data_IF_970263866750
#
_entry.id   IF_970263866750
#
_cell.length_a   1.000
_cell.length_b   1.000
_cell.length_c   1.000
_cell.angle_alpha   90.00
_cell.angle_beta   90.00
_cell.angle_gamma   90.00
#
_symmetry.space_group_name_H-M   'P 1'
#
loop_
_entity.id
_entity.type
_entity.pdbx_description
1 polymer ?
#
# COMPACT_ATOMS: atom_id res chain seq x y z
N UNK A 1 24.29 -7.03 59.30
CA UNK A 1 25.57 -7.29 59.16
C UNK A 1 25.48 -5.72 57.88
N UNK A 2 25.39 -4.61 58.09
CA UNK A 2 26.42 -3.73 58.73
C UNK A 2 27.98 -3.56 57.99
N UNK A 3 27.94 -2.35 57.24
CA UNK A 3 29.44 -1.59 56.98
C UNK A 3 29.74 -1.42 55.31
N UNK A 4 29.19 -0.14 54.77
CA UNK A 4 29.84 0.91 54.83
C UNK A 4 31.14 1.16 54.43
N UNK A 5 31.04 2.33 53.58
CA UNK A 5 32.11 2.99 53.22
C UNK A 5 32.79 2.87 51.47
N UNK A 6 33.48 3.73 50.77
CA UNK A 6 33.96 5.33 51.34
C UNK A 6 33.74 5.53 49.71
N UNK A 7 33.89 7.44 50.56
CA UNK A 7 33.44 8.80 49.35
C UNK A 7 35.26 8.64 49.03
N UNK A 8 34.84 9.60 47.62
CA UNK A 8 35.93 10.55 47.40
C UNK A 8 35.44 11.64 47.00
N UNK A 9 35.82 12.79 47.76
CA UNK A 9 35.17 13.64 47.43
C UNK A 9 36.73 14.74 47.45
N UNK A 10 37.34 15.36 46.02
CA UNK A 10 37.62 16.64 46.13
C UNK A 10 37.54 17.67 45.38
N UNK A 11 37.12 18.95 46.08
CA UNK A 11 36.87 20.08 45.53
C UNK A 11 37.38 21.43 45.93
N UNK A 12 37.32 22.42 45.35
CA UNK A 12 38.04 24.12 45.52
C UNK A 12 39.28 24.14 44.52
N UNK A 13 39.39 25.19 43.81
CA UNK A 13 38.93 26.14 43.93
C UNK A 13 39.08 26.93 42.11
N UNK A 14 38.33 28.31 42.08
CA UNK A 14 37.52 29.34 42.26
C UNK A 14 37.88 29.97 41.39
N UNK A 15 36.63 30.75 41.06
CA UNK A 15 37.20 32.49 39.97
C UNK A 15 36.02 32.62 39.70
N UNK A 16 35.02 34.28 40.16
CA UNK A 16 34.17 34.75 40.33
C UNK A 16 33.77 35.65 39.16
N UNK A 17 32.35 35.56 38.72
CA UNK A 17 31.81 37.13 38.45
C UNK A 17 32.26 38.26 37.11
N UNK A 18 31.28 38.80 36.36
CA UNK A 18 29.86 38.62 36.62
C UNK A 18 29.96 39.24 34.98
N UNK A 19 28.45 39.34 34.82
CA UNK A 19 27.33 39.94 33.13
C UNK A 19 27.37 41.07 33.23
N UNK A 20 26.99 41.38 31.89
CA UNK A 20 26.44 43.48 31.25
C UNK A 20 25.89 43.17 29.91
N UNK A 21 24.78 42.92 29.54
CA UNK A 21 24.51 43.85 28.78
C UNK A 21 24.93 45.31 27.49
N UNK A 22 24.37 44.68 26.45
CA UNK A 22 23.33 45.91 25.55
C UNK A 22 23.33 45.27 23.78
N UNK A 23 22.35 45.86 23.61
CA UNK A 23 21.60 46.03 22.04
C UNK A 23 22.04 46.87 21.44
N UNK A 24 22.45 46.58 20.28
CA UNK A 24 22.31 47.38 19.08
C UNK A 24 21.87 46.85 17.82
N UNK A 25 20.95 47.61 17.85
CA UNK A 25 20.50 47.45 15.79
C UNK A 25 20.69 48.61 15.34
N UNK A 26 21.45 48.16 13.90
CA UNK A 26 21.36 49.62 13.11
C UNK A 26 20.78 48.54 11.51
N UNK A 27 20.00 49.84 11.27
CA UNK A 27 19.76 50.12 9.65
C UNK A 27 20.44 49.97 9.30
N UNK A 28 20.40 49.80 7.73
CA UNK A 28 21.70 50.33 6.98
C UNK A 28 20.73 51.23 5.95
N UNK A 29 20.55 52.17 5.52
CA UNK A 29 19.85 53.30 5.21
C UNK A 29 20.13 52.88 3.46
N UNK A 30 19.32 53.17 2.91
CA UNK A 30 19.13 53.97 1.51
C UNK A 30 19.77 54.84 1.22
N UNK A 31 21.04 55.15 0.30
CA UNK A 31 21.69 55.86 -0.49
C UNK A 31 21.38 55.83 -2.27
N UNK A 32 20.42 56.98 -2.48
CA UNK A 32 20.00 57.28 -4.08
C UNK A 32 20.72 58.01 -4.06
N UNK A 33 21.72 58.35 -5.45
CA UNK A 33 22.18 59.27 -6.04
C UNK A 33 22.00 59.57 -7.48
N UNK A 34 21.75 60.30 -8.66
CA UNK A 34 21.44 60.35 -9.90
C UNK A 34 22.42 60.93 -10.69
N UNK A 35 22.80 60.10 -11.94
CA UNK A 35 23.33 61.07 -12.65
C UNK A 35 23.00 59.87 -14.23
N UNK A 36 22.77 60.84 -15.17
CA UNK A 36 22.09 60.50 -16.55
C UNK A 36 23.44 60.46 -17.34
N UNK A 37 23.24 59.68 -18.64
CA UNK A 37 23.49 60.23 -19.78
C UNK A 37 24.23 58.96 -20.56
N UNK A 38 23.96 58.17 -21.44
CA UNK A 38 25.31 57.33 -22.47
C UNK A 38 25.14 56.76 -23.08
N UNK A 39 23.97 57.15 -24.19
CA UNK A 39 23.80 56.16 -25.13
C UNK A 39 24.46 55.65 -25.99
N UNK A 40 25.13 54.30 -26.06
CA UNK A 40 25.78 54.04 -27.44
C UNK A 40 25.51 52.66 -27.84
N UNK A 41 25.28 52.81 -29.08
CA UNK A 41 24.41 51.33 -29.64
C UNK A 41 25.12 50.39 -29.52
N UNK A 42 24.14 49.44 -29.17
CA UNK A 42 24.43 47.85 -28.89
C UNK A 42 23.94 46.95 -30.10
N UNK A 43 24.36 46.66 -30.77
CA UNK A 43 23.76 45.36 -32.06
C UNK A 43 22.87 44.63 -31.12
N UNK A 44 21.13 45.11 -31.92
CA UNK A 44 20.04 43.95 -31.85
C UNK A 44 20.70 42.67 -32.19
N UNK A 45 21.70 42.27 -31.45
CA UNK A 45 21.38 40.86 -32.18
C UNK A 45 20.09 39.91 -31.30
N UNK A 46 19.39 39.06 -31.72
CA UNK A 46 18.29 38.89 -31.75
C UNK A 46 18.62 37.60 -31.03
N UNK A 47 18.73 37.09 -29.91
CA UNK A 47 19.09 36.12 -28.97
C UNK A 47 18.10 35.82 -28.01
N UNK A 48 17.74 34.47 -27.73
CA UNK A 48 17.39 33.58 -28.67
C UNK A 48 15.84 33.29 -28.05
N UNK A 49 14.82 32.42 -28.79
CA UNK A 49 13.68 31.79 -28.20
C UNK A 49 14.37 31.82 -26.72
N UNK A 50 13.16 31.73 -26.12
CA UNK A 50 13.43 31.38 -24.32
C UNK A 50 13.55 29.70 -24.55
N UNK A 51 14.65 29.50 -24.21
CA UNK A 51 15.14 28.06 -23.49
C UNK A 51 14.15 27.52 -22.54
N UNK A 52 12.90 26.83 -23.51
CA UNK A 52 11.87 26.79 -22.21
C UNK A 52 12.34 25.60 -21.57
N UNK A 53 12.96 25.93 -20.52
CA UNK A 53 12.77 24.53 -19.65
C UNK A 53 12.45 23.48 -19.37
N UNK A 54 12.71 22.53 -19.45
CA UNK A 54 11.39 21.36 -19.07
C UNK A 54 10.56 21.26 -18.19
N UNK A 55 11.03 22.40 -16.94
CA UNK A 55 10.37 22.80 -15.56
C UNK A 55 8.77 23.76 -16.41
N UNK A 56 9.20 24.42 -17.55
CA UNK A 56 8.29 25.20 -17.82
C UNK A 56 7.17 25.12 -18.84
N UNK A 57 7.26 23.44 -19.14
CA UNK A 57 6.32 22.98 -19.79
C UNK A 57 4.81 23.31 -19.66
N UNK A 58 4.13 23.55 -20.25
CA UNK A 58 2.49 23.08 -20.12
C UNK A 58 2.14 21.33 -19.58
N UNK A 59 1.17 21.68 -19.00
CA UNK A 59 0.29 20.15 -19.25
C UNK A 59 0.07 19.49 -19.56
N UNK A 60 -0.33 19.93 -20.96
CA UNK A 60 -0.44 18.62 -22.20
C UNK A 60 0.92 18.40 -22.49
N UNK A 61 1.44 18.78 -22.91
CA UNK A 61 2.92 18.10 -23.27
C UNK A 61 3.81 17.41 -22.38
N UNK A 62 3.36 18.07 -20.96
CA UNK A 62 3.89 17.21 -19.70
C UNK A 62 2.64 15.48 -19.84
N UNK A 63 2.09 15.64 -19.25
CA UNK A 63 0.74 14.77 -19.70
C UNK A 63 1.04 13.47 -21.28
N UNK A 64 1.23 14.19 -22.01
CA UNK A 64 1.64 13.03 -22.96
C UNK A 64 3.26 12.40 -23.01
N UNK A 65 4.06 13.14 -22.35
CA UNK A 65 5.48 12.34 -21.94
C UNK A 65 5.28 11.52 -20.66
N UNK A 66 4.21 11.65 -20.08
CA UNK A 66 3.67 10.57 -18.83
C UNK A 66 2.59 9.42 -19.62
N UNK A 67 2.24 9.79 -20.23
CA UNK A 67 1.32 8.75 -21.04
C UNK A 67 1.99 8.26 -22.19
N UNK A 68 3.70 8.07 -22.62
CA UNK A 68 4.27 7.60 -23.39
C UNK A 68 5.42 6.60 -22.53
N UNK A 69 5.56 7.25 -21.10
CA UNK A 69 6.56 6.46 -20.66
C UNK A 69 6.49 4.71 -20.48
N UNK A 70 7.54 4.16 -20.49
CA UNK A 70 7.75 2.90 -20.82
C UNK A 70 7.78 1.95 -19.62
N UNK A 71 7.84 2.51 -18.46
CA UNK A 71 8.23 1.77 -17.14
C UNK A 71 7.79 2.94 -15.75
N UNK A 72 7.50 1.89 -14.73
CA UNK A 72 6.98 2.68 -13.07
C UNK A 72 8.59 3.51 -12.72
N UNK A 73 9.44 2.85 -13.03
CA UNK A 73 11.08 4.15 -12.74
C UNK A 73 10.57 5.21 -13.12
N UNK A 74 10.48 5.18 -14.88
CA UNK A 74 10.27 6.27 -15.04
C UNK A 74 9.02 7.52 -14.53
N UNK A 75 8.40 6.91 -14.61
CA UNK A 75 6.80 7.78 -14.44
C UNK A 75 7.30 8.18 -12.64
N UNK A 76 7.68 7.69 -11.77
CA UNK A 76 8.56 7.67 -10.17
C UNK A 76 9.41 8.72 -10.60
N UNK A 77 10.37 8.47 -11.23
CA UNK A 77 11.50 9.62 -11.44
C UNK A 77 11.04 10.96 -11.90
N UNK A 78 9.59 11.12 -12.99
CA UNK A 78 9.46 11.86 -13.43
C UNK A 78 8.72 13.03 -12.14
N UNK A 79 7.71 12.46 -11.59
CA UNK A 79 7.16 12.89 -10.75
C UNK A 79 8.09 13.11 -9.52
N UNK A 80 9.21 12.54 -9.44
CA UNK A 80 10.27 13.30 -8.19
C UNK A 80 11.17 14.24 -8.74
N UNK A 81 11.35 14.56 -9.97
CA UNK A 81 12.22 15.75 -10.56
C UNK A 81 11.96 17.19 -9.63
N UNK A 82 10.49 17.44 -10.49
CA UNK A 82 10.26 19.18 -9.80
C UNK A 82 8.68 19.21 -9.54
N UNK A 83 8.48 20.59 -8.94
CA UNK A 83 7.41 20.29 -8.43
C UNK A 83 6.48 21.11 -10.23
N UNK A 84 6.44 21.45 -11.14
CA UNK A 84 6.11 21.37 -12.07
C UNK A 84 5.43 20.03 -12.80
N UNK A 85 6.57 18.75 -12.36
CA UNK A 85 6.32 18.02 -13.18
C UNK A 85 5.41 16.68 -12.07
N UNK A 86 5.46 17.14 -11.21
CA UNK A 86 4.98 16.56 -9.80
C UNK A 86 3.45 17.30 -10.38
N UNK A 87 3.26 18.21 -10.20
CA UNK A 87 1.78 19.24 -10.33
C UNK A 87 1.02 18.49 -11.46
N UNK A 88 1.98 18.06 -12.64
CA UNK A 88 1.34 17.71 -14.15
C UNK A 88 0.86 16.37 -13.86
N UNK A 89 2.03 15.60 -12.80
CA UNK A 89 1.57 14.24 -12.56
C UNK A 89 0.39 14.08 -12.09
N UNK A 90 -0.15 14.75 -11.11
CA UNK A 90 -0.84 14.96 -10.05
C UNK A 90 -2.35 15.27 -10.67
N UNK A 91 -1.83 16.31 -11.37
CA UNK A 91 -3.42 17.15 -12.58
C UNK A 91 -3.64 15.57 -14.06
N UNK A 92 -3.07 14.92 -14.14
CA UNK A 92 -3.12 13.33 -15.01
C UNK A 92 -4.39 12.87 -14.99
N UNK A 93 -5.29 13.22 -15.66
CA UNK A 93 -6.70 12.82 -15.56
C UNK A 93 -7.14 11.29 -15.54
N UNK A 94 -6.18 10.48 -15.77
CA UNK A 94 -6.42 9.20 -15.82
C UNK A 94 -5.19 8.32 -15.28
N UNK A 95 -4.64 8.46 -13.81
CA UNK A 95 -3.46 7.92 -13.39
C UNK A 95 -3.96 6.57 -13.27
N UNK A 96 -4.84 6.27 -12.80
CA UNK A 96 -5.60 4.67 -12.53
C UNK A 96 -5.10 4.32 -14.26
N UNK A 97 -5.49 4.85 -14.85
CA UNK A 97 -5.02 3.50 -16.22
C UNK A 97 -3.68 3.41 -16.42
N UNK A 98 -2.41 3.93 -15.34
CA UNK A 98 -0.95 2.94 -15.83
C UNK A 98 -1.41 1.45 -14.61
N UNK A 99 -2.31 1.36 -13.90
CA UNK A 99 -2.70 -0.05 -13.38
C UNK A 99 -3.52 -1.17 -14.49
N UNK A 100 -3.83 -0.68 -15.35
CA UNK A 100 -3.57 -1.37 -16.73
C UNK A 100 -2.76 -1.39 -17.37
N UNK A 101 -1.22 0.09 -17.55
CA UNK A 101 -0.64 -0.27 -18.31
C UNK A 101 0.66 -0.71 -17.95
N UNK A 102 0.81 -0.99 -16.21
CA UNK A 102 2.19 -2.08 -15.49
C UNK A 102 1.40 -2.90 -14.75
N UNK A 103 1.88 -4.05 -14.18
CA UNK A 103 1.53 -4.80 -13.52
C UNK A 103 2.03 -4.29 -12.14
N UNK A 104 1.52 -4.59 -10.61
CA UNK A 104 1.71 -4.48 -9.88
C UNK A 104 3.45 -4.78 -9.25
N UNK A 105 3.94 -3.94 -8.52
CA UNK A 105 5.22 -3.93 -7.76
C UNK A 105 4.96 -4.98 -6.86
N UNK A 106 6.30 -6.37 -6.94
CA UNK A 106 6.61 -7.01 -5.50
C UNK A 106 7.11 -6.76 -4.21
N UNK A 107 6.08 -6.49 -3.47
CA UNK A 107 6.73 -6.30 -2.18
C UNK A 107 7.38 -7.34 -1.59
N UNK A 108 8.89 -7.20 -1.10
CA UNK A 108 9.71 -8.65 -0.35
C UNK A 108 10.30 -7.61 0.69
N UNK A 109 9.79 -8.10 1.83
CA UNK A 109 10.39 -7.63 2.71
C UNK A 109 11.62 -8.70 3.35
N UNK A 110 12.60 -8.24 4.07
CA UNK A 110 13.38 -9.61 4.64
C UNK A 110 14.10 -9.97 3.29
N UNK A 111 14.80 -9.41 2.48
CA UNK A 111 15.82 -9.29 1.60
C UNK A 111 16.94 -9.18 2.29
N UNK A 112 18.06 -9.98 2.76
CA UNK A 112 19.13 -9.47 3.85
C UNK A 112 20.16 -9.12 2.38
N UNK A 113 20.34 -8.01 1.75
CA UNK A 113 20.86 -6.94 0.89
C UNK A 113 22.02 -7.44 1.91
N UNK A 114 23.14 -7.94 1.16
CA UNK A 114 24.84 -7.80 1.71
C UNK A 114 24.89 -6.06 0.91
N UNK A 115 25.20 -5.66 2.39
CA UNK A 115 25.35 -4.17 2.19
C UNK A 115 26.76 -3.83 1.84
N UNK A 116 26.97 -3.83 0.40
CA UNK A 116 28.32 -3.44 -0.25
C UNK A 116 28.30 -1.47 -0.38
N UNK A 117 27.27 -1.26 -0.37
CA UNK A 117 27.18 0.69 -0.88
C UNK A 117 26.47 1.44 0.39
N UNK A 118 25.94 1.28 1.28
CA UNK A 118 25.77 2.05 2.24
C UNK A 118 26.79 2.58 3.29
N UNK A 119 27.19 3.88 3.02
CA UNK A 119 27.76 4.48 3.95
C UNK A 119 27.23 5.00 5.22
N UNK A 120 27.86 4.35 6.47
CA UNK A 120 27.70 4.34 7.46
C UNK A 120 27.98 5.57 8.09
N UNK A 121 27.03 6.23 8.09
CA UNK A 121 27.16 7.35 9.65
C UNK A 121 25.58 8.24 9.44
N UNK A 122 24.80 7.63 10.21
CA UNK A 122 24.22 8.13 11.49
C UNK A 122 23.22 7.21 11.93
N UNK A 123 23.09 6.94 13.90
CA UNK A 123 22.29 6.40 14.13
C UNK A 123 22.04 5.14 13.99
N UNK A 124 22.20 4.27 14.63
CA UNK A 124 22.11 2.60 15.06
C UNK A 124 20.44 2.44 14.87
N UNK A 125 19.40 2.60 13.89
CA UNK A 125 18.54 2.14 14.10
C UNK A 125 18.79 0.73 12.65
N UNK A 126 18.64 -0.36 13.22
CA UNK A 126 18.48 -1.55 12.31
C UNK A 126 17.49 -1.14 11.13
N UNK A 127 17.38 -0.80 10.02
CA UNK A 127 16.63 -0.71 8.61
C UNK A 127 16.78 -2.37 8.57
N UNK A 128 15.54 -2.74 8.05
CA UNK A 128 15.34 -3.73 7.09
C UNK A 128 14.79 -3.04 5.80
N UNK A 129 15.27 -3.02 4.42
CA UNK A 129 15.05 -2.50 3.48
C UNK A 129 13.68 -3.20 3.31
N UNK A 130 12.67 -2.79 2.96
CA UNK A 130 11.54 -2.91 1.96
C UNK A 130 12.07 -2.78 -0.08
N UNK A 131 12.11 -4.51 -0.22
CA UNK A 131 12.55 -4.24 -1.88
C UNK A 131 11.58 -4.74 -2.29
N UNK A 132 11.00 -3.61 -3.52
CA UNK A 132 10.18 -3.14 -4.40
C UNK A 132 10.91 -3.32 -5.49
N UNK A 133 10.26 -4.65 -6.64
CA UNK A 133 10.49 -5.43 -7.49
C UNK A 133 9.50 -5.23 -8.90
N UNK A 134 10.22 -4.41 -9.56
CA UNK A 134 8.91 -4.62 -11.09
C UNK A 134 9.06 -5.95 -11.61
N UNK A 135 8.20 -6.78 -12.13
CA UNK A 135 8.01 -7.85 -12.76
C UNK A 135 8.56 -7.60 -14.12
N UNK A 136 8.70 -6.48 -14.97
CA UNK A 136 9.07 -6.62 -16.17
C UNK A 136 10.50 -6.13 -16.28
N UNK A 137 10.94 -5.50 -15.14
CA UNK A 137 12.41 -5.10 -15.05
C UNK A 137 12.95 -5.59 -13.45
N UNK A 138 13.45 -6.93 -13.57
CA UNK A 138 14.16 -7.43 -11.92
C UNK A 138 15.35 -7.09 -12.13
N UNK A 139 16.43 -5.95 -13.17
CA UNK A 139 17.33 -6.09 -12.33
C UNK A 139 17.94 -4.84 -12.01
N UNK A 140 17.04 -4.17 -11.20
CA UNK A 140 17.05 -3.12 -10.60
C UNK A 140 15.78 -2.64 -9.08
N UNK A 141 16.22 -3.62 -8.03
CA UNK A 141 15.08 -3.40 -7.32
C UNK A 141 14.79 -1.84 -6.69
N UNK A 142 13.98 -1.03 -6.77
CA UNK A 142 13.35 0.03 -5.68
C UNK A 142 13.93 -0.28 -4.56
N UNK A 143 14.52 0.26 -3.49
CA UNK A 143 14.94 0.04 -2.28
C UNK A 143 14.24 0.96 -1.10
N UNK A 144 12.70 0.97 -0.63
CA UNK A 144 12.53 1.59 -0.13
C UNK A 144 12.84 1.42 1.87
N UNK A 145 12.37 2.37 2.58
CA UNK A 145 13.19 1.96 3.95
C UNK A 145 11.66 2.21 4.81
N UNK A 146 11.37 1.00 5.94
CA UNK A 146 10.47 0.70 6.15
C UNK A 146 11.01 0.59 7.93
N UNK A 147 11.05 1.42 8.94
CA UNK A 147 11.50 1.30 9.76
C UNK A 147 11.07 -0.11 10.64
N UNK A 148 12.07 -1.04 11.22
CA UNK A 148 12.03 -2.20 12.06
C UNK A 148 11.33 -1.95 12.87
N UNK A 149 11.17 -1.44 13.81
CA UNK A 149 10.45 -1.17 14.43
C UNK A 149 9.04 -1.68 14.47
N UNK A 150 8.51 -1.50 13.71
CA UNK A 150 6.89 -1.03 13.02
C UNK A 150 7.12 -2.48 12.81
N UNK A 151 7.72 -3.97 12.30
CA UNK A 151 7.87 -4.92 12.01
C UNK A 151 8.00 -5.96 13.32
N UNK A 152 8.85 -5.33 14.17
CA UNK A 152 8.55 -5.94 15.54
C UNK A 152 7.54 -5.87 16.62
N UNK A 153 6.72 -4.27 16.32
CA UNK A 153 5.86 -4.15 16.95
C UNK A 153 4.46 -4.25 16.95
N UNK A 154 4.25 -4.24 15.85
CA UNK A 154 2.70 -4.51 14.82
C UNK A 154 2.60 -5.28 14.02
N UNK A 155 1.64 -6.04 13.81
CA UNK A 155 1.18 -6.99 12.88
C UNK A 155 0.71 -6.61 11.55
N UNK A 156 0.59 -6.97 10.64
CA UNK A 156 0.08 -6.97 9.75
C UNK A 156 -1.07 -7.03 9.43
N UNK A 157 -1.81 -6.00 9.09
CA UNK A 157 -3.38 -6.27 8.95
C UNK A 157 -3.90 -6.17 7.66
N UNK A 158 -3.59 -5.33 6.73
CA UNK A 158 -4.28 -5.60 5.26
C UNK A 158 -3.37 -4.20 4.34
N UNK A 159 -3.62 -4.59 2.97
CA UNK A 159 -2.96 -3.65 2.10
C UNK A 159 -4.15 -2.67 1.59
N UNK A 160 -3.95 -1.23 1.23
CA UNK A 160 -4.73 -0.72 -0.45
C UNK A 160 -4.23 0.22 -0.28
N UNK A 161 -4.68 0.55 -2.02
CA UNK A 161 -3.53 1.55 -2.47
C UNK A 161 -3.00 1.95 -2.23
N UNK A 162 -1.51 1.52 -2.02
CA UNK A 162 -0.19 1.28 -2.23
C UNK A 162 0.05 1.32 -0.60
N UNK A 163 -0.77 0.99 0.20
CA UNK A 163 -0.46 1.46 1.79
C UNK A 163 -0.46 0.48 2.86
N UNK A 164 0.61 -0.05 3.36
CA UNK A 164 0.71 -1.12 4.51
C UNK A 164 -0.31 -0.88 5.83
N UNK A 165 -1.01 -1.37 6.30
CA UNK A 165 -1.95 -1.62 7.29
C UNK A 165 -1.46 -2.22 8.41
N UNK A 166 -1.04 -1.95 9.50
CA UNK A 166 -0.13 -2.22 11.12
C UNK A 166 -1.51 -2.15 12.27
N UNK A 167 -1.67 -2.86 12.99
CA UNK A 167 -2.21 -3.13 13.91
C UNK A 167 -1.80 -3.86 15.55
N UNK A 168 -1.96 -3.49 16.52
CA UNK A 168 -1.20 -4.37 17.51
C UNK A 168 -2.07 -3.66 19.06
N UNK A 169 -2.67 -4.32 19.70
CA UNK A 169 -2.87 -3.94 20.97
C UNK A 169 -4.17 -2.49 21.35
N UNK A 170 -4.98 -2.23 19.89
CA UNK A 170 -5.79 -1.37 19.26
C UNK A 170 -5.10 0.00 19.04
N UNK A 171 -3.81 -0.09 18.93
CA UNK A 171 -2.97 0.94 17.70
C UNK A 171 -2.74 0.76 16.53
N UNK A 172 -3.84 1.34 15.24
CA UNK A 172 -3.34 1.15 13.96
C UNK A 172 -2.15 2.00 13.70
N UNK A 173 -1.37 1.51 12.47
CA UNK A 173 -0.52 2.66 11.87
C UNK A 173 -0.70 2.07 10.07
N UNK A 174 -1.24 3.12 9.86
CA UNK A 174 -1.11 2.96 8.15
C UNK A 174 0.19 3.85 7.55
N UNK A 175 1.29 2.77 6.49
CA UNK A 175 2.34 3.47 6.12
C UNK A 175 2.44 3.51 4.51
N UNK A 176 2.70 4.33 4.05
CA UNK A 176 2.80 4.32 2.41
C UNK A 176 4.52 3.59 2.11
N UNK A 177 4.51 2.89 1.08
CA UNK A 177 5.12 2.13 0.91
C UNK A 177 6.66 2.77 -0.13
N UNK A 178 6.33 3.63 -0.66
CA UNK A 178 6.80 4.70 -1.42
C UNK A 178 7.51 5.70 -1.14
N UNK A 179 6.62 6.56 -0.06
CA UNK A 179 7.00 7.55 0.57
C UNK A 179 7.44 7.39 1.98
N UNK A 180 7.54 6.10 2.58
CA UNK A 180 7.58 6.15 4.10
C UNK A 180 6.60 6.73 5.16
N UNK A 181 5.52 7.69 4.50
CA UNK A 181 4.51 8.37 5.04
C UNK A 181 4.15 7.70 5.87
N UNK A 182 3.89 8.12 7.65
CA UNK A 182 2.52 7.22 8.38
C UNK A 182 1.46 8.08 8.59
N UNK A 183 0.82 7.75 9.08
CA UNK A 183 -0.69 7.99 9.54
C UNK A 183 -1.21 6.61 10.52
N UNK A 184 -1.54 7.70 11.74
CA UNK A 184 -2.01 6.65 13.17
C UNK A 184 -3.64 7.35 13.46
N UNK A 185 -4.54 6.37 13.17
CA UNK A 185 -5.60 6.62 13.80
C UNK A 185 -5.61 7.28 15.09
N UNK A 186 -6.72 7.47 16.18
CA UNK A 186 -6.86 7.01 17.58
C UNK A 186 -6.80 5.60 17.52
N UNK A 187 -6.69 5.34 19.07
CA UNK A 187 -6.95 3.66 19.51
C UNK A 187 -8.15 3.17 19.26
N UNK A 188 -8.58 1.71 18.59
CA UNK A 188 -9.25 1.02 18.83
C UNK A 188 -10.08 1.36 20.20
N UNK A 189 -11.86 1.58 20.71
CA UNK A 189 -12.01 1.17 21.76
C UNK A 189 -12.82 0.15 22.17
N UNK A 190 -11.81 -1.13 21.85
CA UNK A 190 -12.15 -2.45 22.52
C UNK A 190 -12.59 -2.20 24.07
N UNK A 191 -13.85 -3.07 24.05
CA UNK A 191 -14.50 -3.54 25.61
C UNK A 191 -13.66 -4.68 26.10
N UNK A 192 -12.46 -4.71 26.33
CA UNK A 192 -11.50 -5.76 26.80
C UNK A 192 -10.32 -6.00 27.00
N UNK A 193 -9.77 -6.90 27.32
CA UNK A 193 -8.13 -6.93 27.48
C UNK A 193 -7.29 -7.21 25.97
N UNK A 194 -6.86 -6.08 26.04
CA UNK A 194 -6.08 -5.53 24.47
C UNK A 194 -4.99 -6.32 23.79
N UNK A 195 -4.76 -7.49 24.60
CA UNK A 195 -3.78 -8.32 24.00
C UNK A 195 -3.92 -9.13 23.32
N UNK A 196 -5.01 -9.33 23.36
CA UNK A 196 -5.06 -10.94 22.76
C UNK A 196 -6.70 -10.81 21.48
N UNK A 197 -6.61 -9.71 20.80
CA UNK A 197 -7.29 -9.10 19.54
C UNK A 197 -6.41 -9.30 18.55
N UNK A 198 -7.25 -10.40 17.60
CA UNK A 198 -6.33 -10.76 16.12
C UNK A 198 -7.39 -9.97 14.89
N UNK A 199 -6.25 -9.23 14.71
CA UNK A 199 -6.55 -8.21 13.21
C UNK A 199 -6.84 -9.38 12.28
N UNK A 200 -8.28 -9.56 11.53
CA UNK A 200 -8.29 -10.43 10.41
C UNK A 200 -8.14 -10.04 9.03
N UNK A 201 -8.37 -8.41 8.65
CA UNK A 201 -8.39 -7.71 7.92
C UNK A 201 -7.94 -5.90 8.14
N UNK A 202 -7.69 -5.23 7.33
CA UNK A 202 -7.70 -3.93 7.41
C UNK A 202 -8.02 -3.22 6.18
N UNK A 203 -8.47 -2.43 5.42
CA UNK A 203 -8.55 -1.64 4.20
C UNK A 203 -8.77 -0.26 4.30
N UNK A 204 -8.38 0.36 3.59
CA UNK A 204 -9.10 1.60 3.12
C UNK A 204 -10.18 1.53 2.10
N UNK A 205 -11.47 2.25 2.22
CA UNK A 205 -12.15 2.46 1.28
C UNK A 205 -11.91 3.52 0.22
N UNK A 206 -10.78 4.37 0.20
CA UNK A 206 -10.11 5.35 -0.81
C UNK A 206 -9.11 5.19 -0.26
N UNK A 207 -8.25 6.49 -1.19
CA UNK A 207 -6.77 7.01 -0.80
C UNK A 207 -6.35 7.57 -0.06
N UNK A 208 -5.95 7.18 1.40
CA UNK A 208 -5.50 8.22 2.24
C UNK A 208 -6.03 9.92 2.26
N UNK A 209 -5.48 10.58 1.23
CA UNK A 209 -5.61 12.02 0.69
C UNK A 209 -7.07 12.08 0.63
N UNK A 210 -7.93 10.96 0.13
CA UNK A 210 -8.93 11.27 -0.12
C UNK A 210 -10.43 11.78 0.33
N UNK A 211 -11.50 12.70 0.74
CA UNK A 211 -12.25 13.10 1.21
C UNK A 211 -12.93 12.49 1.03
N UNK A 212 -13.33 11.75 2.25
CA UNK A 212 -14.20 11.07 2.86
C UNK A 212 -13.36 9.40 2.54
N UNK A 213 -12.76 9.30 2.90
CA UNK A 213 -11.32 7.88 2.95
C UNK A 213 -11.76 7.81 4.29
N UNK A 214 -12.29 6.22 4.65
CA UNK A 214 -12.55 5.72 5.88
C UNK A 214 -11.58 4.34 5.87
N UNK A 215 -10.88 3.86 7.20
CA UNK A 215 -10.11 3.14 7.44
C UNK A 215 -11.00 2.10 8.20
N UNK A 216 -11.09 0.74 7.35
CA UNK A 216 -11.93 -0.53 8.08
C UNK A 216 -11.27 -1.27 8.86
N UNK A 217 -11.52 -2.03 9.95
CA UNK A 217 -10.41 -2.89 10.83
C UNK A 217 -11.06 -3.89 11.08
N UNK A 218 -10.90 -5.10 11.26
CA UNK A 218 -12.02 -6.21 10.82
C UNK A 218 -11.24 -7.23 12.40
N UNK A 219 -11.91 -7.55 13.42
CA UNK A 219 -11.51 -8.37 14.73
C UNK A 219 -12.48 -9.44 15.08
N UNK A 220 -12.27 -10.50 15.74
CA UNK A 220 -12.88 -11.10 16.39
C UNK A 220 -14.69 -11.18 16.33
N UNK A 221 -14.45 -10.03 16.82
CA UNK A 221 -16.31 -9.83 17.56
C UNK A 221 -16.45 -7.88 16.92
N UNK A 222 -16.06 -7.66 15.87
CA UNK A 222 -16.31 -5.94 15.82
C UNK A 222 -15.44 -5.94 13.99
N UNK A 223 -16.44 -4.86 13.38
CA UNK A 223 -15.81 -4.08 12.40
C UNK A 223 -15.47 -3.25 13.13
N UNK A 224 -14.70 -2.19 13.20
CA UNK A 224 -14.51 -0.76 13.04
C UNK A 224 -14.36 -0.22 11.95
N UNK A 225 -14.78 1.16 11.98
CA UNK A 225 -14.90 2.64 10.92
C UNK A 225 -14.31 3.76 11.36
N UNK A 226 -13.04 3.89 11.26
CA UNK A 226 -12.75 5.45 11.32
C UNK A 226 -12.32 6.24 9.96
N UNK A 227 -13.06 7.08 9.73
CA UNK A 227 -13.34 8.11 9.14
C UNK A 227 -11.51 8.58 9.06
N UNK A 228 -11.09 8.79 8.14
CA UNK A 228 -9.91 9.56 8.44
C UNK A 228 -9.94 10.74 8.57
N UNK A 229 -9.27 11.22 9.85
CA UNK A 229 -9.19 12.55 10.26
C UNK A 229 -9.90 12.51 11.29
N UNK A 230 -10.60 11.77 12.07
CA UNK A 230 -11.92 11.72 13.06
C UNK A 230 -11.12 11.49 14.21
N UNK A 231 -11.48 11.66 15.64
CA UNK A 231 -10.85 11.46 17.06
C UNK A 231 -11.43 10.32 17.12
N UNK A 232 -12.47 9.64 16.45
CA UNK A 232 -13.22 8.35 17.07
C UNK A 232 -13.77 7.47 15.89
N UNK A 233 -13.86 6.32 16.45
CA UNK A 233 -14.16 5.12 15.81
C UNK A 233 -15.74 4.92 16.10
N UNK A 234 -16.05 4.42 14.86
CA UNK A 234 -17.61 3.45 14.81
C UNK A 234 -17.31 2.31 14.95
N UNK A 235 -18.38 1.62 15.28
CA UNK A 235 -18.03 -0.18 15.53
C UNK A 235 -19.51 -0.66 15.05
N UNK A 236 -19.17 -1.75 14.60
CA UNK A 236 -20.17 -2.69 14.26
C UNK A 236 -20.04 -4.03 14.75
N UNK A 237 -21.23 -4.67 15.57
CA UNK A 237 -21.06 -5.71 16.53
C UNK A 237 -21.24 -7.05 15.52
N UNK A 238 -19.83 -8.26 15.55
CA UNK A 238 -20.36 -9.18 14.53
C UNK A 238 -20.30 -9.83 15.98
N UNK A 239 -21.92 -10.92 15.20
CA UNK A 239 -22.11 -11.85 15.99
C UNK A 239 -20.93 -12.65 16.27
N UNK A 240 -21.06 -13.60 15.05
CA UNK A 240 -19.77 -14.80 14.93
C UNK A 240 -19.01 -15.15 13.67
N UNK A 241 -19.19 -14.22 13.07
CA UNK A 241 -18.61 -14.23 11.93
C UNK A 241 -17.45 -12.91 11.67
N UNK A 242 -15.92 -12.69 11.55
CA UNK A 242 -15.37 -11.95 11.44
C UNK A 242 -15.11 -11.91 9.91
N UNK A 243 -15.10 -10.39 9.74
CA UNK A 243 -14.21 -9.98 7.80
C UNK A 243 -13.83 -10.25 7.55
N UNK A 244 -12.96 -10.74 6.24
CA UNK A 244 -11.80 -11.03 6.09
C UNK A 244 -10.95 -10.71 4.86
N UNK A 245 -12.05 -10.22 3.93
CA UNK A 245 -11.68 -9.11 2.95
C UNK A 245 -13.30 -8.18 2.47
N UNK A 246 -12.84 -7.30 1.80
CA UNK A 246 -13.49 -6.00 1.71
C UNK A 246 -13.11 -5.88 0.44
N UNK A 247 -14.13 -5.93 -0.45
CA UNK A 247 -13.56 -4.85 -1.63
C UNK A 247 -14.72 -3.52 -2.51
N UNK A 248 -14.45 -3.27 -3.10
CA UNK A 248 -15.23 -1.76 -3.79
C UNK A 248 -15.18 -2.41 -5.27
N UNK A 249 -16.81 -3.01 -5.56
CA UNK A 249 -17.46 -3.38 -6.71
C UNK A 249 -18.64 -2.17 -6.67
N UNK A 250 -18.50 -1.78 -8.16
CA UNK A 250 -19.79 -0.81 -9.12
C UNK A 250 -20.24 -0.08 -7.80
N UNK A 251 -19.03 0.84 -7.29
CA UNK A 251 -19.56 1.97 -6.03
C UNK A 251 -19.65 1.24 -4.58
N UNK A 252 -19.89 0.02 -4.81
CA UNK A 252 -20.59 -0.42 -3.34
C UNK A 252 -19.35 -1.10 -2.68
N UNK A 253 -19.08 -1.12 -1.41
CA UNK A 253 -18.24 -1.91 -0.62
C UNK A 253 -18.95 -3.80 -0.50
N UNK A 254 -18.46 -4.49 -0.58
CA UNK A 254 -18.48 -5.94 -0.99
C UNK A 254 -17.99 -6.49 -0.01
N UNK A 255 -18.26 -7.24 1.36
CA UNK A 255 -17.42 -7.79 2.36
C UNK A 255 -17.73 -9.41 2.08
N UNK A 256 -16.76 -9.89 2.68
CA UNK A 256 -16.27 -11.17 2.75
C UNK A 256 -16.31 -12.33 3.97
N UNK A 257 -16.83 -13.04 4.73
CA UNK A 257 -16.79 -13.34 6.14
C UNK A 257 -15.78 -14.62 6.00
N UNK A 258 -16.04 -15.32 6.83
CA UNK A 258 -14.91 -16.78 7.28
C UNK A 258 -15.59 -17.86 6.55
N UNK A 259 -16.91 -17.91 6.37
CA UNK A 259 -17.75 -18.90 6.12
C UNK A 259 -18.32 -18.47 4.29
N UNK A 260 -16.95 -17.53 3.93
CA UNK A 260 -17.41 -17.27 2.17
C UNK A 260 -18.81 -16.93 1.93
N UNK A 261 -19.47 -16.24 3.25
CA UNK A 261 -20.62 -15.44 3.05
C UNK A 261 -20.20 -14.00 2.62
N UNK A 262 -21.36 -13.24 1.62
CA UNK A 262 -21.07 -11.97 0.88
C UNK A 262 -22.17 -10.94 1.50
N UNK A 263 -21.51 -9.97 1.89
CA UNK A 263 -22.58 -8.48 2.56
C UNK A 263 -22.25 -7.59 1.46
N UNK A 264 -23.51 -6.51 1.37
CA UNK A 264 -23.12 -5.19 1.19
C UNK A 264 -22.65 -4.62 2.22
N UNK A 265 -21.66 -3.89 2.39
CA UNK A 265 -21.49 -2.97 3.34
C UNK A 265 -21.59 -1.46 3.41
N UNK A 266 -22.64 -0.64 4.21
CA UNK A 266 -23.04 0.70 4.44
C UNK A 266 -22.35 0.96 5.27
N UNK A 267 -21.66 2.26 4.77
CA UNK A 267 -20.85 3.25 5.74
C UNK A 267 -21.25 3.91 6.73
N UNK A 268 -22.17 4.76 5.67
CA UNK A 268 -23.33 5.69 6.05
C UNK A 268 -24.90 5.76 5.92
N UNK A 269 -26.05 6.03 7.19
CA UNK A 269 -25.68 6.84 8.15
C UNK A 269 -25.03 6.30 9.64
N UNK A 270 -24.88 4.52 9.50
CA UNK A 270 -24.32 3.95 10.53
C UNK A 270 -23.81 2.98 9.77
N UNK A 271 -22.91 2.30 10.32
CA UNK A 271 -21.83 1.10 9.79
C UNK A 271 -22.45 0.26 9.83
N UNK A 272 -22.60 -0.49 8.69
CA UNK A 272 -23.72 -2.17 8.91
C UNK A 272 -23.60 -2.85 7.81
N UNK A 273 -23.71 -4.20 7.57
CA UNK A 273 -23.64 -5.31 6.97
C UNK A 273 -25.06 -5.91 6.48
N UNK A 274 -25.64 -5.60 5.25
CA UNK A 274 -26.96 -6.79 4.92
C UNK A 274 -26.17 -7.88 4.24
N UNK A 275 -26.18 -9.26 3.85
CA UNK A 275 -26.23 -10.04 3.41
C UNK A 275 -26.50 -10.34 2.23
N UNK A 276 -25.78 -10.63 0.83
CA UNK A 276 -26.19 -10.67 0.14
C UNK A 276 -26.66 -12.18 -0.33
N UNK A 277 -27.76 -12.84 -0.76
CA UNK A 277 -28.37 -13.98 -0.24
C UNK A 277 -27.73 -14.72 -2.01
N UNK A 278 -26.66 -15.58 -1.39
CA UNK A 278 -26.61 -16.33 -2.64
C UNK A 278 -26.90 -17.87 -2.75
N UNK A 279 -26.86 -18.46 -3.90
CA UNK A 279 -27.00 -19.94 -3.90
C UNK A 279 -25.07 -20.43 -3.32
N UNK A 280 -25.48 -21.19 -2.63
CA UNK A 280 -23.81 -21.61 -2.17
C UNK A 280 -22.95 -22.61 -3.38
N UNK A 281 -21.82 -22.09 -3.65
CA UNK A 281 -20.55 -23.05 -4.61
C UNK A 281 -20.76 -24.79 -3.68
N UNK A 282 -22.19 -25.19 -4.05
CA UNK A 282 -22.26 -26.53 -3.41
C UNK A 282 -21.64 -27.87 -3.69
N UNK A 283 -20.88 -27.82 -4.73
CA UNK A 283 -19.84 -28.77 -5.49
C UNK A 283 -18.65 -29.22 -4.87
N UNK A 284 -18.02 -28.11 -4.64
CA UNK A 284 -16.54 -28.01 -4.44
C UNK A 284 -16.30 -27.60 -2.86
N UNK A 285 -16.10 -28.26 -2.14
CA UNK A 285 -15.36 -27.84 -0.41
C UNK A 285 -14.29 -27.49 -1.34
N UNK A 286 -13.35 -26.32 -1.04
CA UNK A 286 -12.08 -26.26 -0.97
C UNK A 286 -10.98 -26.97 0.03
N UNK A 287 -9.85 -26.62 -0.30
CA UNK A 287 -9.27 -27.67 0.32
C UNK A 287 -8.97 -26.88 1.59
N UNK A 288 -9.13 -27.85 2.91
CA UNK A 288 -9.58 -27.15 4.32
C UNK A 288 -8.49 -26.17 4.30
N UNK A 289 -7.45 -25.70 4.53
CA UNK A 289 -5.90 -25.11 4.65
C UNK A 289 -6.09 -23.83 3.86
N UNK A 290 -6.77 -23.46 2.41
CA UNK A 290 -7.11 -22.25 1.84
C UNK A 290 -7.88 -21.43 1.56
N UNK A 291 -8.00 -20.21 2.31
CA UNK A 291 -9.36 -19.48 1.91
C UNK A 291 -9.28 -18.71 1.01
N UNK A 292 -10.32 -18.54 0.06
CA UNK A 292 -10.85 -18.08 -1.37
C UNK A 292 -10.54 -16.42 -1.55
N UNK A 293 -10.21 -15.85 -2.19
CA UNK A 293 -10.13 -14.50 -2.89
C UNK A 293 -11.60 -14.01 -3.60
N UNK A 294 -11.55 -12.82 -2.79
CA UNK A 294 -12.88 -12.00 -2.96
C UNK A 294 -11.83 -10.71 -4.46
N UNK A 295 -12.17 -10.81 -5.61
CA UNK A 295 -11.60 -10.44 -6.58
C UNK A 295 -12.67 -9.44 -7.37
N UNK A 296 -12.55 -8.22 -7.65
CA UNK A 296 -12.87 -7.68 -8.65
C UNK A 296 -12.22 -7.53 -9.65
N UNK A 297 -12.25 -7.69 -10.78
CA UNK A 297 -12.22 -8.07 -12.32
C UNK A 297 -12.92 -7.51 -13.32
N UNK A 298 -12.58 -6.62 -13.78
CA UNK A 298 -13.50 -5.57 -14.80
C UNK A 298 -15.09 -5.26 -14.28
N UNK A 299 -16.17 -5.99 -14.70
CA UNK A 299 -17.16 -5.83 -14.02
C UNK A 299 -17.70 -6.90 -13.45
N UNK A 300 -16.69 -8.04 -13.34
CA UNK A 300 -17.37 -9.27 -12.45
C UNK A 300 -16.77 -9.51 -11.01
N UNK A 301 -17.55 -9.44 -10.16
CA UNK A 301 -17.02 -9.82 -9.02
C UNK A 301 -16.69 -11.74 -8.76
N UNK A 302 -15.59 -11.89 -8.52
CA UNK A 302 -14.86 -13.08 -8.34
C UNK A 302 -14.29 -14.08 -7.49
N UNK A 303 -14.85 -15.07 -6.72
CA UNK A 303 -14.55 -15.71 -5.87
C UNK A 303 -13.19 -16.75 -6.32
N UNK A 304 -12.16 -16.54 -6.27
CA UNK A 304 -10.76 -17.62 -6.89
C UNK A 304 -10.61 -18.45 -5.27
N UNK A 305 -11.12 -19.96 -5.53
CA UNK A 305 -10.78 -20.47 -5.00
C UNK A 305 -9.56 -21.95 -5.22
N UNK A 306 -8.87 -22.00 -4.09
CA UNK A 306 -7.57 -23.30 -4.98
C UNK A 306 -7.90 -24.67 -4.29
N UNK A 307 -7.84 -25.54 -5.19
CA UNK A 307 -7.73 -26.89 -4.79
C UNK A 307 -6.73 -27.77 -4.55
N UNK A 308 -6.10 -27.99 -3.28
CA UNK A 308 -5.09 -29.19 -3.16
C UNK A 308 -5.28 -30.09 -3.28
N UNK A 309 -4.66 -31.43 -4.34
CA UNK A 309 -4.86 -32.48 -4.30
C UNK A 309 -4.23 -33.13 -3.60
N UNK A 310 -4.21 -33.83 -2.66
CA UNK A 310 -3.64 -34.56 -1.38
C UNK A 310 -2.46 -36.13 -2.05
N UNK A 311 -3.16 -36.21 -3.27
CA UNK A 311 -2.54 -37.56 -3.78
C UNK A 311 -1.28 -37.17 -4.97
N UNK A 312 -1.50 -35.83 -5.06
CA UNK A 312 -0.62 -35.66 -6.14
C UNK A 312 0.79 -34.25 -6.20
N UNK A 313 0.07 -33.47 -4.46
CA UNK A 313 0.80 -32.28 -4.73
C UNK A 313 0.34 -31.40 -5.71
N UNK A 314 -0.53 -31.13 -6.42
CA UNK A 314 -0.94 -30.24 -7.10
C UNK A 314 -2.10 -29.24 -6.74
N UNK A 315 -1.62 -28.13 -6.89
CA UNK A 315 -3.23 -27.23 -6.36
C UNK A 315 -3.38 -26.28 -8.03
N UNK A 316 -5.19 -26.29 -8.04
CA UNK A 316 -5.91 -26.18 -9.18
C UNK A 316 -6.69 -24.72 -8.81
N UNK A 317 -6.55 -23.71 -9.29
CA UNK A 317 -7.22 -22.12 -9.66
C UNK A 317 -8.48 -22.37 -9.62
N UNK A 318 -9.46 -22.18 -9.19
CA UNK A 318 -11.42 -22.36 -9.74
C UNK A 318 -11.78 -20.62 -9.79
N UNK A 319 -12.27 -19.87 -10.21
CA UNK A 319 -12.87 -18.54 -10.26
C UNK A 319 -14.46 -18.99 -11.07
N UNK A 320 -14.88 -18.27 -9.80
CA UNK A 320 -16.34 -18.48 -9.84
C UNK A 320 -16.76 -16.61 -9.89
N UNK A 321 -17.65 -16.23 -10.68
CA UNK A 321 -17.97 -15.26 -10.98
C UNK A 321 -19.54 -15.20 -10.12
N UNK A 322 -20.25 -13.94 -9.50
CA UNK A 322 -21.57 -13.28 -8.70
C UNK A 322 -22.38 -13.10 -9.31
N UNK A 323 -22.99 -14.00 -10.20
CA UNK A 323 -24.33 -13.76 -10.98
C UNK A 323 -25.38 -13.17 -10.40
N UNK A 324 -25.64 -12.02 -10.38
CA UNK A 324 -26.02 -10.67 -9.55
C UNK A 324 -27.75 -10.73 -9.90
N UNK A 325 -27.87 -11.32 -11.75
CA UNK A 325 -29.69 -11.42 -12.28
C UNK A 325 -29.91 -11.85 -11.85
N UNK A 326 -30.06 -13.18 -10.98
CA UNK A 326 -31.13 -13.71 -10.34
C UNK A 326 -30.83 -13.66 -9.06
N UNK A 327 -31.99 -14.29 -8.52
CA UNK A 327 -32.64 -14.13 -6.65
C UNK A 327 -33.14 -15.11 -6.54
N UNK A 328 -32.07 -15.68 -5.53
CA UNK A 328 -30.66 -15.63 -5.10
C UNK A 328 -29.81 -15.70 -6.08
N UNK A 329 -29.09 -14.90 -6.00
CA UNK A 329 -27.45 -14.90 -6.80
C UNK A 329 -27.02 -16.04 -6.81
N UNK A 330 -26.57 -16.21 -8.21
CA UNK A 330 -25.24 -17.60 -8.15
C UNK A 330 -24.15 -17.31 -8.41
N UNK A 331 -23.28 -18.36 -8.15
CA UNK A 331 -21.86 -18.30 -8.16
C UNK A 331 -21.89 -19.49 -9.93
N UNK A 332 -21.43 -18.53 -10.32
CA UNK A 332 -20.82 -19.31 -11.71
C UNK A 332 -19.76 -19.42 -12.35
N UNK A 333 -19.04 -20.98 -12.40
CA UNK A 333 -18.01 -21.01 -12.69
C UNK A 333 -17.69 -20.17 -13.89
N UNK A 334 -16.08 -19.27 -13.83
CA UNK A 334 -15.57 -18.53 -15.35
C UNK A 334 -14.80 -19.57 -15.68
N UNK A 335 -14.66 -20.12 -16.69
CA UNK A 335 -13.38 -21.33 -17.27
C UNK A 335 -12.50 -20.11 -18.28
N UNK A 336 -12.47 -18.85 -18.15
CA UNK A 336 -11.24 -18.53 -18.35
C UNK A 336 -11.29 -16.53 -18.36
N UNK A 337 -10.46 -16.44 -17.77
CA UNK A 337 -10.28 -14.49 -17.30
C UNK A 337 -9.74 -13.92 -18.39
N UNK A 338 -9.97 -14.31 -19.68
CA UNK A 338 -9.90 -13.18 -21.32
C UNK A 338 -8.81 -12.42 -20.93
N UNK A 339 -8.57 -11.05 -21.05
CA UNK A 339 -7.51 -10.35 -21.17
C UNK A 339 -7.14 -9.72 -19.58
N UNK A 340 -7.18 -10.39 -18.87
CA UNK A 340 -7.22 -10.11 -16.93
C UNK A 340 -5.59 -11.11 -16.62
N UNK A 341 -4.86 -10.44 -16.06
CA UNK A 341 -3.96 -10.97 -14.79
C UNK A 341 -4.42 -10.66 -13.98
N UNK A 342 -4.29 -11.69 -12.53
CA UNK A 342 -4.60 -11.56 -11.44
C UNK A 342 -3.23 -11.62 -10.83
N UNK A 343 -2.92 -10.58 -9.19
CA UNK A 343 -2.09 -10.98 -8.79
C UNK A 343 -2.13 -11.24 -7.42
N UNK A 344 -2.47 -12.47 -6.60
CA UNK A 344 -2.40 -12.60 -5.12
C UNK A 344 -1.32 -12.56 -4.54
N UNK A 345 -1.52 -11.95 -2.92
CA UNK A 345 0.04 -12.06 -2.38
C UNK A 345 -0.68 -13.30 -1.26
N UNK A 346 0.56 -13.24 -0.44
CA UNK A 346 0.77 -14.51 0.07
C UNK A 346 0.15 -14.51 1.55
N UNK A 347 -0.23 -13.32 2.00
CA UNK A 347 -0.94 -13.46 3.05
C UNK A 347 -2.53 -13.28 3.29
N UNK A 348 -2.64 -13.52 3.83
CA UNK A 348 -4.27 -13.74 3.86
C UNK A 348 -5.32 -12.45 3.69
N UNK A 349 -4.90 -11.05 4.61
CA UNK A 349 -5.10 -10.07 4.40
C UNK A 349 -4.58 -8.81 3.07
N UNK A 350 -3.55 -10.05 2.44
CA UNK A 350 -3.19 -9.16 1.13
C UNK A 350 -4.38 -9.04 -0.17
N UNK A 351 -4.78 -7.80 -0.55
CA UNK A 351 -5.47 -7.42 -1.48
C UNK A 351 -5.54 -7.67 -2.59
N UNK A 352 -6.05 -9.04 -3.81
CA UNK A 352 -5.69 -9.30 -5.01
C UNK A 352 -5.42 -7.87 -5.95
N UNK A 353 -4.09 -7.94 -6.83
CA UNK A 353 -4.54 -6.43 -7.68
C UNK A 353 -4.55 -7.29 -8.86
N UNK A 354 -5.39 -6.45 -10.04
CA UNK A 354 -5.55 -6.52 -11.40
C UNK A 354 -4.44 -6.08 -12.47
N UNK A 355 -4.42 -6.79 -13.67
CA UNK A 355 -3.75 -6.09 -14.64
C UNK A 355 -5.01 -6.43 -15.79
N UNK A 356 -5.32 -5.85 -16.41
CA UNK A 356 -5.81 -5.79 -17.75
C UNK A 356 -5.05 -5.52 -18.84
N UNK A 357 -5.66 -6.40 -19.76
CA UNK A 357 -5.20 -6.18 -21.98
C UNK A 357 -3.88 -7.39 -21.94
N UNK A 358 -3.29 -8.70 -20.38
CA UNK A 358 -2.16 -9.64 -21.40
C UNK A 358 -2.24 -10.58 -19.97
N UNK A 359 -2.56 -11.76 -20.45
CA UNK A 359 -2.54 -13.20 -20.26
C UNK A 359 -3.58 -13.39 -19.16
N UNK A 360 -4.04 -14.67 -18.89
CA UNK A 360 -4.75 -15.71 -18.09
C UNK A 360 -4.44 -16.62 -16.92
N UNK A 361 -3.38 -15.57 -16.30
CA UNK A 361 -2.81 -15.89 -15.44
C UNK A 361 -2.73 -15.09 -14.08
N UNK A 362 -2.48 -16.04 -12.99
CA UNK A 362 -2.36 -15.74 -11.63
C UNK A 362 -1.00 -16.06 -11.40
N UNK A 363 -0.67 -14.51 -10.40
CA UNK A 363 0.92 -14.46 -10.47
C UNK A 363 1.06 -14.38 -8.37
N UNK A 364 1.34 -15.34 -7.97
CA UNK A 364 1.88 -15.53 -6.83
C UNK A 364 3.11 -15.04 -6.34
N UNK A 365 3.19 -14.44 -5.04
CA UNK A 365 4.67 -13.81 -4.93
C UNK A 365 5.52 -14.97 -3.74
N UNK A 366 6.36 -15.64 -4.46
CA UNK A 366 7.52 -16.31 -3.62
C UNK A 366 8.65 -15.58 -2.79
N UNK A 367 9.48 -15.91 -1.64
CA UNK A 367 10.09 -15.71 -1.15
C UNK A 367 11.38 -15.14 -1.71
N UNK A 368 11.55 -15.46 -2.90
CA UNK A 368 12.65 -14.83 -3.36
C UNK A 368 12.49 -14.33 -4.82
N UNK A 369 11.23 -14.30 -5.38
CA UNK A 369 10.46 -14.62 -7.29
C UNK A 369 8.56 -14.44 -6.88
N UNK A 370 8.28 -14.78 -7.65
CA UNK A 370 7.04 -15.05 -7.99
C UNK A 370 6.81 -16.05 -8.70
N UNK A 371 5.69 -17.22 -8.51
CA UNK A 371 5.45 -17.89 -9.62
C UNK A 371 4.06 -17.39 -10.26
N UNK A 372 4.00 -17.88 -11.67
CA UNK A 372 2.65 -17.70 -12.88
C UNK A 372 1.93 -19.17 -12.87
N UNK A 373 0.37 -19.00 -12.85
CA UNK A 373 -0.71 -20.18 -12.37
C UNK A 373 -1.38 -19.85 -13.79
N UNK A 374 -1.85 -20.89 -14.48
CA UNK A 374 -3.05 -20.30 -15.79
C UNK A 374 -4.39 -20.67 -15.16
N UNK A 375 -5.43 -19.77 -15.07
CA UNK A 375 -6.39 -20.22 -14.48
C UNK A 375 -7.52 -20.85 -15.42
N UNK A 376 -7.81 -22.10 -14.77
CA UNK A 376 -8.62 -23.38 -15.42
C UNK A 376 -7.66 -24.16 -16.25
N UNK A 377 -6.27 -25.06 -16.15
CA UNK A 377 -5.87 -25.80 -17.30
C UNK A 377 -5.20 -26.58 -16.39
N UNK A 378 -5.01 -27.77 -16.85
CA UNK A 378 -4.14 -28.68 -16.23
C UNK A 378 -2.60 -28.67 -16.50
N UNK A 379 -1.91 -28.52 -15.54
CA UNK A 379 -0.35 -27.91 -16.01
C UNK A 379 0.46 -29.29 -16.34
N UNK A 380 1.28 -28.93 -16.98
CA UNK A 380 2.36 -29.65 -17.70
C UNK A 380 2.92 -30.84 -16.37
N UNK A 381 2.99 -32.17 -16.95
CA UNK A 381 3.73 -32.92 -15.73
C UNK A 381 4.76 -32.80 -15.72
N UNK A 382 6.02 -32.56 -16.56
CA UNK A 382 7.10 -31.83 -16.03
C UNK A 382 7.43 -31.06 -15.13
N UNK A 383 6.39 -29.93 -14.46
CA UNK A 383 6.61 -29.17 -13.70
C UNK A 383 7.02 -29.83 -12.28
N UNK A 384 7.59 -29.45 -11.75
CA UNK A 384 8.76 -30.18 -10.53
C UNK A 384 7.56 -30.09 -9.32
N UNK A 385 7.71 -30.70 -8.13
CA UNK A 385 6.67 -30.65 -7.21
C UNK A 385 6.47 -29.15 -6.55
N UNK A 386 5.24 -28.66 -6.78
CA UNK A 386 4.84 -27.39 -5.89
C UNK A 386 5.13 -27.12 -4.42
N UNK A 387 6.04 -26.02 -4.41
CA UNK A 387 6.23 -25.35 -2.92
C UNK A 387 4.57 -25.42 -2.63
N UNK A 388 4.80 -25.93 -1.53
CA UNK A 388 2.85 -25.56 -1.20
C UNK A 388 2.36 -24.59 -0.87
N UNK A 389 1.61 -24.41 -1.59
CA UNK A 389 0.78 -23.10 -1.33
C UNK A 389 0.30 -22.83 -0.23
N UNK A 390 0.62 -21.95 0.81
CA UNK A 390 -0.04 -22.00 2.18
C UNK A 390 -0.55 -20.65 2.20
N UNK A 391 -1.78 -19.71 2.18
CA UNK A 391 -1.98 -18.66 2.43
C UNK A 391 -2.29 -18.80 3.81
N UNK A 392 -1.34 -18.52 4.41
CA UNK A 392 -1.09 -18.26 6.13
C UNK A 392 -1.44 -17.10 6.59
N UNK A 393 -2.42 -17.00 7.83
CA UNK A 393 -2.20 -15.86 8.06
C UNK A 393 -1.00 -16.19 8.93
N UNK A 394 0.13 -14.95 8.90
CA UNK A 394 1.91 -14.89 9.39
C UNK A 394 1.56 -13.73 10.18
N UNK A 395 2.18 -13.84 11.36
CA UNK A 395 1.73 -11.98 12.64
C UNK A 395 3.10 -11.22 11.28
N UNK A 396 4.01 -11.60 10.90
CA UNK A 396 4.84 -10.81 9.90
C UNK A 396 4.23 -10.92 8.47
N UNK A 397 4.68 -9.60 7.83
CA UNK A 397 4.43 -9.34 6.35
C UNK A 397 4.79 -10.17 5.34
N UNK A 398 3.94 -10.90 4.80
CA UNK A 398 4.71 -12.00 3.76
C UNK A 398 4.61 -11.22 2.54
N UNK A 399 5.21 -11.62 1.26
CA UNK A 399 5.48 -10.59 -0.42
C UNK A 399 4.09 -10.62 -0.50
N UNK A 400 4.19 -9.65 -1.03
CA UNK A 400 2.83 -9.05 -1.75
C UNK A 400 2.93 -8.06 -2.90
N UNK A 401 1.46 -7.94 -3.51
CA UNK A 401 1.36 -7.11 -4.64
C UNK A 401 1.20 -5.28 -4.33
N UNK A 402 1.83 -4.18 -4.97
CA UNK A 402 1.24 -3.01 -4.63
C UNK A 402 1.27 -2.27 -5.89
N UNK A 403 0.09 -1.53 -6.52
CA UNK A 403 0.44 -0.06 -6.99
C UNK A 403 0.73 1.14 -5.81
N UNK A 404 1.71 1.86 -6.51
CA UNK A 404 2.28 3.00 -5.72
C UNK A 404 0.96 3.93 -5.82
N UNK A 405 0.93 4.35 -4.32
CA UNK A 405 -0.61 5.35 -3.94
C UNK A 405 -0.36 6.38 -4.85
N UNK A 406 0.75 7.07 -5.29
CA UNK A 406 0.01 8.25 -6.07
C UNK A 406 -0.67 7.94 -7.50
N UNK A 407 -0.94 6.60 -8.00
CA UNK A 407 -1.86 6.07 -9.20
C UNK A 407 -3.47 6.48 -8.31
N UNK A 408 -3.39 6.56 -7.40
CA UNK A 408 -4.34 6.61 -6.90
C UNK A 408 -5.22 7.99 -6.13
N UNK A 409 -4.27 8.94 -5.88
CA UNK A 409 -4.06 9.95 -5.08
C UNK A 409 -4.01 10.93 -6.46
N UNK A 410 -5.00 12.06 -5.93
CA UNK A 410 -4.93 13.76 -6.13
C UNK A 410 -3.44 14.63 -5.29
N UNK A 411 -2.49 14.36 -5.94
CA UNK A 411 -1.31 15.28 -4.83
C UNK A 411 -2.26 16.60 -4.30
N UNK A 412 -2.21 16.92 -2.81
CA UNK A 412 -2.36 17.86 -1.72
C UNK A 412 -1.05 18.31 -1.76
#
# INVERSE_FOLDING_TARGET
>A
LARDSAALDTSIRGGKCNPRDVNHLEEFAIMQSPSKLGAASVSTQPAPSMLRCWADLPDDPLHTILALSGSFRDILALAATCRSWRAAFCSYPSKYTFCSKFPPLLVQLNASVQAADLSSNNGRQDLHTCKVIDPTNKNIPLCYQIPLEIYQQMHFAGTSYGQLIFCRGGDCLVVDVFSGAKVSPPRLPFNGEFEREIYFSATLTAPLASSNSHLLVSTTTSLFDWPVGSDFWSELQLSHAWIEQIVEFNGQFIAMDDCYEIYTLQLSPQLGLQKITAECVSNLTPSSYVKPWLVVCGDMLLMVSCFSTYVSGWSVFVAHHLDMSTNPAKWVEVKQLDNWALFAGGDVRSRPERRGGRSKSLYYPGLHSFIVHVVGDEQDPSAGPMIEYNRTWCPNLQPLWVYPSMFYSDCQ
#
